data_IF_335235566886
#
_entry.id   IF_335235566886
#
_cell.length_a   1.000
_cell.length_b   1.000
_cell.length_c   1.000
_cell.angle_alpha   90.00
_cell.angle_beta   90.00
_cell.angle_gamma   90.00
#
_symmetry.space_group_name_H-M   'P 1'
#
loop_
_entity.id
_entity.type
_entity.pdbx_description
1 polymer ?
#
# COMPACT_ATOMS: atom_id res chain seq x y z
N UNK A 1 4.05 14.81 21.50
CA UNK A 1 4.78 13.34 20.66
C UNK A 1 3.52 12.56 20.64
N UNK A 2 2.70 12.39 19.45
CA UNK A 2 2.04 11.54 19.27
C UNK A 2 2.38 10.13 18.96
N UNK A 3 1.77 8.83 18.66
CA UNK A 3 1.95 7.72 18.24
C UNK A 3 2.19 7.88 16.51
N UNK A 4 1.24 9.12 16.00
CA UNK A 4 1.75 9.16 14.66
C UNK A 4 2.97 9.32 13.92
N UNK A 5 3.59 10.19 14.31
CA UNK A 5 5.24 10.82 14.21
C UNK A 5 5.65 9.61 13.81
N UNK A 6 5.91 8.71 15.05
CA UNK A 6 7.14 7.63 14.95
C UNK A 6 6.25 6.97 13.69
N UNK A 7 5.63 6.75 13.24
CA UNK A 7 4.98 5.94 11.76
C UNK A 7 5.52 6.29 10.54
N UNK A 8 5.48 7.97 10.60
CA UNK A 8 5.65 8.83 9.54
C UNK A 8 7.32 8.59 9.48
N UNK A 9 8.23 8.79 10.07
CA UNK A 9 9.62 8.67 10.31
C UNK A 9 10.38 7.76 9.77
N UNK A 10 9.55 6.49 9.60
CA UNK A 10 10.04 5.09 9.16
C UNK A 10 9.86 4.38 8.11
N UNK A 11 8.64 5.30 7.38
CA UNK A 11 8.52 5.10 6.00
C UNK A 11 9.51 6.27 5.13
N UNK A 12 9.79 5.87 4.35
CA UNK A 12 10.76 7.17 3.56
C UNK A 12 10.59 8.52 3.23
N UNK A 13 11.45 9.32 3.39
CA UNK A 13 11.09 10.78 3.35
C UNK A 13 10.07 11.24 2.08
N UNK A 14 9.51 9.93 1.06
CA UNK A 14 9.15 9.87 0.09
C UNK A 14 7.59 9.52 0.21
N UNK A 15 7.02 8.92 1.24
CA UNK A 15 5.68 8.10 1.42
C UNK A 15 5.16 8.97 2.41
N UNK A 16 3.97 9.76 2.20
CA UNK A 16 3.38 10.37 3.78
C UNK A 16 2.12 9.47 3.67
N UNK A 17 2.27 8.94 4.91
CA UNK A 17 0.28 8.40 5.41
C UNK A 17 -0.24 9.55 5.38
N UNK A 18 -1.15 9.32 4.63
CA UNK A 18 -2.33 10.48 4.30
C UNK A 18 -3.52 10.03 5.54
N UNK A 19 -4.19 10.67 6.07
CA UNK A 19 -5.11 9.82 7.22
C UNK A 19 -6.43 10.11 6.81
N UNK A 20 -6.62 10.78 5.31
CA UNK A 20 -8.03 11.01 4.49
C UNK A 20 -7.36 11.34 2.97
N UNK A 21 -7.29 10.00 2.56
CA UNK A 21 -7.29 9.71 0.93
C UNK A 21 -8.84 9.36 0.50
N UNK A 22 -10.05 9.95 1.40
CA UNK A 22 -10.67 8.94 2.16
C UNK A 22 -12.17 8.78 1.44
N UNK A 23 -12.25 7.40 1.30
CA UNK A 23 -13.52 7.05 1.31
C UNK A 23 -15.02 7.30 0.21
N UNK A 24 -14.08 8.62 -1.06
CA UNK A 24 -15.08 9.02 -1.79
C UNK A 24 -14.62 8.96 -3.33
N UNK A 25 -12.72 8.48 -2.81
CA UNK A 25 -12.47 7.44 -4.18
C UNK A 25 -12.89 6.46 -4.90
N UNK A 26 -13.04 6.04 -3.34
CA UNK A 26 -13.51 4.27 -3.80
C UNK A 26 -14.92 4.13 -4.11
N UNK A 27 -15.33 5.03 -3.94
CA UNK A 27 -17.55 4.88 -3.98
C UNK A 27 -17.45 5.11 -5.65
N UNK A 28 -16.84 5.85 -6.59
CA UNK A 28 -16.43 5.67 -8.07
C UNK A 28 -15.68 5.37 -8.80
N UNK A 29 -14.96 4.20 -8.21
CA UNK A 29 -14.23 3.58 -9.34
C UNK A 29 -14.36 2.11 -9.87
N UNK A 30 -13.96 2.04 -11.51
CA UNK A 30 -13.93 0.66 -11.90
C UNK A 30 -13.05 0.19 -11.07
N UNK A 31 -13.20 -0.99 -11.22
CA UNK A 31 -12.22 -2.07 -10.32
C UNK A 31 -11.38 -2.68 -11.50
N UNK A 32 -9.99 -2.41 -11.54
CA UNK A 32 -9.09 -2.96 -12.71
C UNK A 32 -8.20 -4.30 -11.89
N UNK A 33 -8.05 -5.45 -12.47
CA UNK A 33 -6.85 -6.31 -11.62
C UNK A 33 -5.90 -5.92 -12.71
N UNK A 34 -5.01 -5.25 -12.23
CA UNK A 34 -3.61 -4.85 -12.76
C UNK A 34 -2.44 -6.32 -12.49
N UNK A 35 -2.37 -7.07 -13.29
CA UNK A 35 -0.90 -8.30 -12.69
C UNK A 35 0.12 -7.35 -12.91
N UNK A 36 0.85 -6.90 -11.42
CA UNK A 36 2.05 -7.18 -11.94
C UNK A 36 3.11 -7.90 -11.70
N UNK A 37 3.97 -8.31 -12.39
CA UNK A 37 4.78 -9.59 -12.50
C UNK A 37 5.63 -9.93 -11.28
N UNK A 38 5.89 -9.38 -10.36
CA UNK A 38 6.67 -9.34 -9.37
C UNK A 38 6.41 -8.57 -7.78
N UNK A 39 6.07 -8.62 -6.54
CA UNK A 39 6.06 -7.97 -5.44
C UNK A 39 7.21 -8.21 -4.73
N UNK A 40 8.68 -7.28 -5.23
CA UNK A 40 10.23 -7.85 -4.02
C UNK A 40 9.79 -7.87 -2.48
N UNK A 41 8.79 -7.49 -2.33
CA UNK A 41 8.62 -7.23 -0.85
C UNK A 41 8.24 -8.73 -0.55
N UNK A 42 7.85 -9.66 -1.38
CA UNK A 42 7.22 -11.14 -0.90
C UNK A 42 8.30 -12.35 -1.47
N UNK A 43 9.12 -12.89 -0.86
CA UNK A 43 10.04 -14.01 -1.40
C UNK A 43 9.89 -14.88 -0.31
N UNK A 44 9.09 -16.20 -1.27
CA UNK A 44 8.94 -17.36 -0.78
C UNK A 44 8.07 -17.41 0.33
N UNK A 45 6.94 -16.86 0.34
CA UNK A 45 5.80 -16.34 0.85
C UNK A 45 6.38 -15.61 2.28
N UNK A 46 7.57 -15.17 2.57
CA UNK A 46 7.78 -13.76 3.69
C UNK A 46 7.85 -12.75 2.83
N UNK A 47 6.75 -11.97 3.33
CA UNK A 47 6.52 -10.55 3.66
C UNK A 47 8.31 -9.63 4.17
N UNK A 48 8.69 -9.03 3.35
CA UNK A 48 9.59 -8.02 3.89
C UNK A 48 9.11 -6.54 3.79
N UNK A 49 8.62 -6.29 5.40
CA UNK A 49 7.69 -4.62 5.05
C UNK A 49 8.65 -3.91 4.91
N UNK A 50 10.45 -3.58 4.57
CA UNK A 50 11.30 -2.62 4.39
C UNK A 50 11.21 -2.38 2.58
N UNK A 51 10.71 -3.22 1.98
CA UNK A 51 10.61 -3.25 0.52
C UNK A 51 9.31 -3.00 0.02
N UNK A 52 8.00 -2.48 0.66
CA UNK A 52 6.96 -2.49 0.25
C UNK A 52 6.67 -0.78 -0.27
N UNK A 53 7.80 0.06 0.24
CA UNK A 53 7.97 1.23 -0.58
C UNK A 53 8.14 1.69 -1.89
N UNK A 54 9.35 0.66 -2.16
CA UNK A 54 10.20 0.03 -3.66
C UNK A 54 8.92 -0.23 -4.43
N UNK A 55 8.28 -1.14 -3.91
CA UNK A 55 6.86 -1.82 -4.60
C UNK A 55 6.25 -1.36 -4.88
N UNK A 56 5.72 -0.47 -4.02
CA UNK A 56 4.81 0.88 -4.57
C UNK A 56 5.05 1.85 -5.59
N UNK A 57 6.44 2.13 -5.54
CA UNK A 57 7.01 3.33 -6.24
C UNK A 57 6.64 2.73 -7.35
N UNK A 58 7.34 1.29 -7.59
CA UNK A 58 7.56 0.38 -8.66
C UNK A 58 6.05 0.45 -9.10
N UNK A 59 5.13 0.48 -8.64
CA UNK A 59 3.23 0.39 -9.23
C UNK A 59 3.33 1.96 -9.56
N UNK A 60 3.44 2.97 -8.91
CA UNK A 60 3.19 4.25 -9.41
C UNK A 60 3.45 4.57 -11.03
N UNK A 61 5.42 3.81 -10.62
CA UNK A 61 5.83 4.48 -11.88
C UNK A 61 5.34 4.07 -13.48
N UNK A 62 4.87 2.45 -13.08
CA UNK A 62 4.62 1.65 -13.95
C UNK A 62 2.67 2.26 -14.71
N UNK A 63 2.20 2.32 -13.25
CA UNK A 63 0.60 3.19 -14.23
C UNK A 63 1.09 4.58 -14.77
N UNK A 64 1.67 4.93 -14.42
CA UNK A 64 2.14 6.23 -15.02
C UNK A 64 3.07 6.58 -16.48
N UNK A 65 3.60 5.40 -16.59
CA UNK A 65 3.89 5.04 -17.58
C UNK A 65 2.91 4.39 -18.81
N UNK A 66 1.78 4.18 -18.38
CA UNK A 66 0.66 3.54 -19.07
C UNK A 66 0.07 4.98 -19.20
N UNK A 67 0.25 6.25 -18.82
CA UNK A 67 -0.78 7.17 -18.96
C UNK A 67 -1.57 7.86 -17.65
N UNK A 68 -1.92 6.59 -16.73
CA UNK A 68 -2.48 7.24 -15.70
C UNK A 68 -1.84 8.13 -14.51
N UNK A 69 -3.04 9.00 -13.92
CA UNK A 69 -2.34 9.79 -12.75
C UNK A 69 -2.83 9.36 -11.85
N UNK A 70 -1.65 8.89 -11.00
CA UNK A 70 -1.22 8.25 -9.73
C UNK A 70 -2.08 9.02 -8.85
N UNK A 71 -3.49 8.51 -7.79
CA UNK A 71 -4.12 9.33 -6.90
C UNK A 71 -3.16 9.44 -5.43
N UNK A 72 -2.75 7.74 -5.42
CA UNK A 72 -2.41 7.63 -3.93
C UNK A 72 -2.43 5.60 -4.21
N UNK A 73 -1.76 5.34 -3.05
CA UNK A 73 -2.09 3.95 -2.74
C UNK A 73 -2.77 3.44 -0.92
N UNK A 74 -3.19 2.38 -1.22
CA UNK A 74 -4.01 2.36 0.19
C UNK A 74 -3.55 0.86 0.37
N UNK A 75 -2.06 0.26 1.27
CA UNK A 75 -1.64 -1.09 1.71
C UNK A 75 -2.29 -1.84 2.92
N UNK A 76 -2.69 -2.48 2.67
CA UNK A 76 -4.00 -3.01 3.76
C UNK A 76 -2.95 -4.56 4.18
N UNK A 77 -2.61 -5.08 5.62
CA UNK A 77 -1.86 -6.12 6.29
C UNK A 77 -2.83 -6.41 7.08
N UNK A 78 -3.56 -7.62 6.52
CA UNK A 78 -4.57 -8.87 7.27
C UNK A 78 -3.34 -9.65 7.93
N UNK A 79 -3.38 -9.71 9.33
CA UNK A 79 -2.70 -11.15 9.22
C UNK A 79 -3.64 -12.30 10.37
N UNK A 80 -4.75 -12.04 10.29
CA UNK A 80 -5.70 -12.98 10.17
C UNK A 80 -5.65 -13.58 9.30
N UNK A 81 -5.81 -13.24 7.94
CA UNK A 81 -6.26 -13.90 6.49
C UNK A 81 -4.62 -14.10 5.73
N UNK A 82 -3.46 -13.77 6.34
CA UNK A 82 -2.10 -13.72 5.81
C UNK A 82 -2.07 -13.40 4.72
N UNK A 83 -2.84 -12.19 4.31
CA UNK A 83 -2.46 -11.49 3.74
C UNK A 83 -2.04 -9.97 3.36
N UNK A 84 -1.55 -9.55 2.15
CA UNK A 84 -1.05 -8.35 2.08
C UNK A 84 -2.52 -7.55 0.73
N UNK A 85 -2.21 -6.86 0.16
CA UNK A 85 -3.22 -5.65 -0.32
C UNK A 85 -2.89 -4.63 -0.87
N UNK A 86 -2.37 -4.53 -2.10
CA UNK A 86 -1.81 -3.16 -2.22
C UNK A 86 -3.09 -2.31 -3.52
N UNK A 87 -3.74 -1.18 -2.86
CA UNK A 87 -4.78 -0.57 -4.09
C UNK A 87 -4.31 0.28 -4.48
N UNK A 88 -3.93 0.55 -5.92
CA UNK A 88 -3.38 2.13 -6.01
C UNK A 88 -4.30 2.56 -7.08
N UNK A 89 -5.30 3.59 -6.34
CA UNK A 89 -6.19 4.79 -7.21
C UNK A 89 -5.09 5.41 -8.24
N UNK A 90 -5.47 4.98 -9.39
CA UNK A 90 -5.23 6.56 -10.67
C UNK A 90 -6.64 6.97 -11.94
N UNK A 91 -6.38 8.20 -12.17
CA UNK A 91 -7.50 8.69 -13.07
C UNK A 91 -6.56 8.27 -14.36
N UNK A 92 -7.55 7.97 -15.48
CA UNK A 92 -7.20 7.89 -16.40
C UNK A 92 -8.33 8.43 -17.79
N UNK A 93 -7.91 8.96 -18.59
CA UNK A 93 -9.48 9.27 -19.79
C UNK A 93 -10.72 10.33 -18.93
N UNK A 94 -10.25 11.08 -17.99
CA UNK A 94 -11.72 11.56 -17.07
C UNK A 94 -12.26 10.64 -15.85
N UNK A 95 -11.86 9.12 -16.01
CA UNK A 95 -12.62 8.19 -14.96
C UNK A 95 -11.55 8.26 -13.93
N UNK A 96 -11.77 7.26 -13.04
CA UNK A 96 -11.06 7.05 -12.02
C UNK A 96 -11.33 5.13 -11.66
N UNK A 97 -9.77 4.33 -11.49
CA UNK A 97 -9.59 3.53 -11.69
C UNK A 97 -8.67 2.75 -10.24
N UNK A 98 -9.20 1.43 -9.70
CA UNK A 98 -8.39 1.16 -8.84
C UNK A 98 -7.76 -0.27 -9.31
N UNK A 99 -6.70 0.03 -9.22
CA UNK A 99 -5.76 -1.55 -9.41
C UNK A 99 -5.46 -2.02 -7.73
N UNK A 100 -5.68 -3.63 -7.97
CA UNK A 100 -5.63 -4.13 -6.29
C UNK A 100 -4.15 -4.95 -6.83
N UNK A 101 -3.50 -5.08 -6.04
CA UNK A 101 -2.15 -6.34 -5.54
C UNK A 101 -2.48 -7.12 -4.47
N UNK A 102 -2.83 -8.07 -4.75
CA UNK A 102 -3.30 -8.62 -2.95
C UNK A 102 -2.21 -10.26 -3.33
N UNK A 103 -1.53 -10.77 -2.25
CA UNK A 103 -0.86 -11.68 -1.84
C UNK A 103 -1.14 -12.49 -0.66
N UNK A 104 -0.54 -13.41 -0.76
CA UNK A 104 -0.65 -14.23 1.06
C UNK A 104 0.78 -14.50 1.59
N UNK A 105 0.91 -13.85 2.72
CA UNK A 105 2.24 -13.85 3.36
C UNK A 105 2.22 -14.84 4.12
N UNK A 106 3.11 -15.99 4.45
CA UNK A 106 3.30 -16.77 5.70
C UNK A 106 4.03 -16.19 7.18
N UNK A 107 4.86 -15.43 7.10
CA UNK A 107 5.83 -14.52 7.65
C UNK A 107 5.61 -13.48 7.55
N UNK A 108 6.49 -12.41 8.34
CA UNK A 108 6.77 -11.45 8.03
C UNK A 108 7.67 -10.85 8.95
N UNK A 109 8.81 -10.31 7.89
CA UNK A 109 10.52 -9.67 8.58
C UNK A 109 10.05 -7.93 8.66
N UNK A 110 11.23 -7.35 9.53
CA UNK A 110 11.19 -5.98 9.66
C UNK A 110 10.02 -5.07 9.37
N UNK A 111 9.07 -5.72 10.05
CA UNK A 111 7.80 -5.01 10.67
C UNK A 111 8.41 -3.93 11.72
N UNK A 112 8.14 -2.52 11.60
CA UNK A 112 8.11 -1.74 12.28
C UNK A 112 7.43 -2.32 13.97
N UNK A 113 8.23 -2.06 15.26
CA UNK A 113 7.39 -2.28 16.19
C UNK A 113 6.16 -1.94 16.56
N UNK A 114 5.52 -0.75 15.92
CA UNK A 114 4.49 0.13 16.30
C UNK A 114 3.38 -0.36 15.37
N UNK A 115 3.76 -0.59 14.47
CA UNK A 115 2.58 -1.77 13.43
C UNK A 115 2.80 -3.17 13.72
N UNK A 116 3.51 -3.72 14.09
CA UNK A 116 3.65 -5.34 14.95
C UNK A 116 2.60 -4.93 16.21
N UNK A 117 2.27 -3.94 16.33
CA UNK A 117 2.06 -3.60 18.00
C UNK A 117 0.26 -3.44 17.41
N UNK A 118 0.48 -2.79 16.49
CA UNK A 118 -1.33 -2.35 15.61
C UNK A 118 -2.06 -3.52 14.83
N UNK A 119 -1.18 -4.55 14.44
CA UNK A 119 -1.60 -5.68 13.93
C UNK A 119 -1.81 -6.62 14.68
N UNK A 120 -1.01 -6.79 15.81
CA UNK A 120 -1.37 -7.68 16.88
C UNK A 120 -2.99 -7.32 18.00
N UNK A 121 -3.05 -6.01 17.69
CA UNK A 121 -4.58 -5.43 18.56
C UNK A 121 -5.68 -5.73 17.46
N UNK A 122 -5.33 -5.57 16.58
CA UNK A 122 -6.69 -5.01 15.50
C UNK A 122 -6.75 -6.52 14.37
N UNK A 123 -5.87 -7.39 14.32
CA UNK A 123 -5.65 -8.31 13.18
C UNK A 123 -5.44 -7.65 11.74
N UNK A 124 -5.36 -6.72 11.84
CA UNK A 124 -5.32 -5.51 10.22
C UNK A 124 -4.96 -4.46 10.55
N UNK A 125 -4.22 -4.02 9.56
CA UNK A 125 -4.04 -2.73 9.67
C UNK A 125 -4.32 -1.72 7.90
N UNK A 126 -4.45 -0.67 7.83
CA UNK A 126 -4.88 -0.23 6.82
C UNK A 126 -3.87 1.21 7.03
N UNK A 127 -3.32 1.41 5.88
CA UNK A 127 -1.83 2.21 5.60
C UNK A 127 -2.41 3.30 4.16
N UNK A 128 -2.87 4.12 4.63
CA UNK A 128 -2.62 5.08 3.14
C UNK A 128 -1.61 5.87 2.53
N UNK A 129 -1.63 5.93 1.81
CA UNK A 129 0.08 6.06 1.35
C UNK A 129 0.48 7.05 0.01
N UNK A 130 1.13 8.06 -0.13
CA UNK A 130 1.11 8.81 -1.18
C UNK A 130 2.00 9.31 -1.45
N UNK A 131 2.65 9.27 -3.26
CA UNK A 131 4.03 9.57 -3.03
C UNK A 131 3.78 11.35 -2.93
N UNK A 132 5.25 11.83 -1.95
CA UNK A 132 5.32 13.16 -1.91
C UNK A 132 6.03 13.97 -3.33
N UNK A 133 5.91 14.75 -3.79
CA UNK A 133 6.40 15.30 -5.40
C UNK A 133 7.68 15.88 -4.58
#
# INVERSE_FOLDING_TARGET
MSKQEKMTEKWGKLIGIINDVPKKLAKAVEEEISTFDSLNCLQQGTLNFALIEDDIKHIHEQLEVDGAVVLGSHLILDDEKNLMEIKTYTRSGGKNYVSTVSSEFKRAKNIPADIVAELKKKGRIELHLKLDD
#
